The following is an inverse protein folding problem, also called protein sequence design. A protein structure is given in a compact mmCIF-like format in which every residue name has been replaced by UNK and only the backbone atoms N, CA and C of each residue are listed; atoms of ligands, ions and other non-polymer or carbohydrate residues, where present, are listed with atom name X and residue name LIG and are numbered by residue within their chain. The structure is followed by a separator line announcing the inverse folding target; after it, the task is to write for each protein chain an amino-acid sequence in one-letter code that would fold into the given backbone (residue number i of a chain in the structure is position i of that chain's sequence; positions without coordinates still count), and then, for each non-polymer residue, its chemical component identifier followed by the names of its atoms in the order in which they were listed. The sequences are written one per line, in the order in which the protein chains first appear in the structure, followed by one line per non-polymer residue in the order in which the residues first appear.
data_IF_728535598696
#
_entry.id   IF_728535598696
#
_cell.length_a   1.000
_cell.length_b   1.000
_cell.length_c   1.000
_cell.angle_alpha   90.00
_cell.angle_beta   90.00
_cell.angle_gamma   90.00
#
_symmetry.space_group_name_H-M   'P 1'
#
loop_
_entity.id
_entity.type
_entity.pdbx_description
1 polymer ?
#
# COMPACT_ATOMS: atom_id res chain seq x y z
N UNK A 1 7.37 6.77 -12.11
CA UNK A 1 6.69 8.33 -12.09
C UNK A 1 6.55 8.28 -10.63
N UNK A 2 5.81 9.07 -9.70
CA UNK A 2 4.98 9.47 -8.61
C UNK A 2 4.24 10.40 -8.89
N UNK A 3 3.25 9.54 -8.85
CA UNK A 3 1.88 10.22 -8.67
C UNK A 3 1.23 10.33 -7.13
N UNK A 4 1.70 10.10 -6.12
CA UNK A 4 1.64 10.28 -4.96
C UNK A 4 2.36 11.45 -3.99
N UNK A 5 1.30 12.47 -3.73
CA UNK A 5 1.72 13.22 -2.63
C UNK A 5 2.25 12.74 -1.28
N UNK A 6 3.63 12.01 -0.94
CA UNK A 6 3.53 12.05 -0.01
C UNK A 6 3.73 12.79 1.49
N UNK A 7 3.41 13.61 1.69
CA UNK A 7 4.05 14.73 2.34
C UNK A 7 2.38 14.44 2.87
N UNK A 8 1.36 15.13 2.29
CA UNK A 8 -0.27 14.91 2.13
C UNK A 8 -0.28 13.57 2.86
N UNK A 9 0.08 12.21 2.13
CA UNK A 9 -0.61 11.23 2.62
C UNK A 9 0.16 10.47 3.92
N UNK A 10 1.12 10.86 4.14
CA UNK A 10 1.90 11.46 5.84
C UNK A 10 1.24 11.94 6.58
N UNK A 11 0.70 13.00 6.41
CA UNK A 11 0.05 13.82 7.28
C UNK A 11 -1.35 13.19 7.76
N UNK A 12 -1.82 12.84 6.36
CA UNK A 12 -3.39 11.94 7.03
C UNK A 12 -3.55 10.68 7.82
N UNK A 13 -2.27 9.97 7.63
CA UNK A 13 -2.08 8.76 8.13
C UNK A 13 -1.36 8.66 9.45
N UNK A 14 -0.93 10.03 9.76
CA UNK A 14 -0.06 10.00 11.36
C UNK A 14 1.48 9.65 11.45
N UNK A 15 1.96 9.34 10.23
CA UNK A 15 3.20 8.66 10.09
C UNK A 15 4.61 10.11 9.61
N UNK A 16 5.40 10.36 10.41
CA UNK A 16 6.28 10.81 9.95
C UNK A 16 7.33 10.61 8.57
N UNK A 17 7.86 9.49 8.60
CA UNK A 17 8.36 8.95 7.85
C UNK A 17 8.33 7.08 8.11
N UNK A 18 8.94 6.87 6.62
CA UNK A 18 8.99 5.32 6.39
C UNK A 18 10.25 5.14 7.86
N UNK A 19 9.51 3.30 7.96
CA UNK A 19 10.52 2.67 8.61
C UNK A 19 11.42 1.64 7.68
N UNK A 20 12.50 1.26 8.65
CA UNK A 20 13.28 0.23 7.74
C UNK A 20 12.45 -0.81 6.69
N UNK A 21 11.19 -2.03 7.36
CA UNK A 21 10.92 -2.68 7.21
C UNK A 21 10.36 -1.96 6.01
N UNK A 22 9.62 -0.80 5.80
CA UNK A 22 8.55 -0.39 4.99
C UNK A 22 9.14 0.18 3.53
N UNK A 23 10.79 0.63 4.08
CA UNK A 23 11.71 1.06 2.89
C UNK A 23 12.30 -0.44 2.15
N UNK A 24 12.34 -1.44 3.15
CA UNK A 24 12.87 -2.47 2.70
C UNK A 24 11.76 -3.49 1.55
N UNK A 25 10.90 -3.37 1.87
CA UNK A 25 9.81 -4.01 1.21
C UNK A 25 9.26 -3.29 0.25
N UNK A 26 9.58 -1.85 0.13
CA UNK A 26 9.58 -0.97 -1.25
C UNK A 26 10.33 -1.08 -2.27
N UNK A 27 11.90 -1.44 -1.89
CA UNK A 27 12.54 -1.75 -2.31
C UNK A 27 12.55 -3.36 -3.20
N UNK A 28 12.35 -4.16 -2.48
CA UNK A 28 11.98 -5.71 -2.87
C UNK A 28 11.29 -5.75 -3.99
N UNK A 29 9.93 -4.62 -3.38
CA UNK A 29 8.56 -4.93 -4.84
C UNK A 29 8.66 -4.55 -5.65
N UNK A 30 9.87 -3.05 -6.02
CA UNK A 30 10.21 -2.44 -6.81
C UNK A 30 10.93 -3.24 -8.00
N UNK A 31 12.16 -4.12 -6.91
CA UNK A 31 13.23 -5.17 -8.44
C UNK A 31 12.64 -5.99 -9.38
N UNK A 32 11.17 -6.53 -8.57
CA UNK A 32 10.43 -7.34 -9.31
C UNK A 32 10.75 -8.42 -9.84
N UNK A 33 11.56 -9.48 -8.71
CA UNK A 33 12.10 -10.41 -9.09
C UNK A 33 11.66 -11.90 -8.41
N UNK A 34 10.51 -11.81 -8.75
CA UNK A 34 9.67 -12.91 -8.25
C UNK A 34 8.59 -12.55 -6.81
N UNK A 35 8.41 -13.04 -6.41
CA UNK A 35 7.66 -13.44 -5.17
C UNK A 35 8.30 -12.63 -3.75
N UNK A 36 8.07 -11.77 -2.98
CA UNK A 36 8.28 -10.85 -1.87
C UNK A 36 7.51 -11.71 -0.55
N UNK A 37 8.65 -11.56 1.01
CA UNK A 37 7.45 -12.34 2.13
C UNK A 37 8.21 -11.47 2.65
N UNK A 38 7.34 -11.24 3.76
CA UNK A 38 7.68 -9.87 4.30
C UNK A 38 7.03 -10.40 5.80
N UNK A 39 8.14 -10.68 6.90
CA UNK A 39 7.92 -10.90 8.34
C UNK A 39 7.89 -9.89 9.26
N UNK A 40 7.40 -9.57 10.11
CA UNK A 40 7.12 -8.11 10.78
C UNK A 40 6.03 -8.24 11.69
N UNK A 41 6.36 -8.36 12.79
CA UNK A 41 4.54 -8.08 13.97
C UNK A 41 3.97 -7.15 13.40
N UNK A 42 3.14 -7.45 14.40
CA UNK A 42 1.84 -7.03 14.48
C UNK A 42 2.29 -5.17 14.82
N UNK A 43 1.82 -4.03 14.64
CA UNK A 43 1.61 -2.78 14.49
C UNK A 43 3.08 -2.30 13.93
N UNK A 44 3.73 -2.17 12.81
CA UNK A 44 4.72 -2.28 12.62
C UNK A 44 4.76 -1.52 11.41
N UNK A 45 3.20 -1.45 10.71
CA UNK A 45 3.17 -0.91 9.75
C UNK A 45 3.14 -1.70 8.28
N UNK A 46 2.77 -2.81 8.41
CA UNK A 46 2.65 -3.59 7.10
C UNK A 46 2.01 -3.40 5.65
N UNK A 47 0.88 -2.62 6.38
CA UNK A 47 -0.01 -2.01 5.71
C UNK A 47 0.15 -1.30 4.37
N UNK A 48 0.68 0.02 5.40
CA UNK A 48 1.51 1.00 4.41
C UNK A 48 2.62 0.42 3.66
N UNK A 49 3.41 -0.52 3.85
CA UNK A 49 4.38 -0.98 3.45
C UNK A 49 4.31 -1.64 2.47
N UNK A 50 3.16 -2.62 2.05
CA UNK A 50 2.74 -2.81 0.68
C UNK A 50 2.11 -2.09 -0.14
N UNK A 51 1.26 -1.26 0.74
CA UNK A 51 -0.15 -0.11 -0.34
C UNK A 51 0.89 0.47 -0.86
N UNK A 52 1.82 1.17 -0.48
CA UNK A 52 2.54 2.58 -1.11
C UNK A 52 3.41 1.99 -2.16
N UNK A 53 3.89 1.02 -2.35
CA UNK A 53 4.63 0.46 -3.66
C UNK A 53 3.74 -0.31 -4.52
N UNK A 54 2.67 -0.95 -4.15
CA UNK A 54 2.18 -1.15 -5.30
C UNK A 54 0.99 0.11 -6.02
N UNK A 55 0.90 0.99 -5.22
CA UNK A 55 0.06 1.96 -5.87
C UNK A 55 0.80 3.05 -6.47
N UNK A 56 2.48 2.66 -6.50
CA UNK A 56 3.34 3.45 -7.05
C UNK A 56 3.36 2.81 -8.32
N UNK A 57 3.28 1.15 -8.37
CA UNK A 57 3.10 0.39 -9.41
C UNK A 57 2.28 0.63 -10.59
N UNK A 58 0.92 1.03 -9.93
CA UNK A 58 -0.53 1.24 -10.72
C UNK A 58 0.10 2.09 -12.19
N UNK A 59 -0.48 1.91 -12.85
CA UNK A 59 -1.21 3.24 -14.05
C UNK A 59 -2.28 3.67 -13.99
N UNK A 60 -3.05 4.85 -13.21
CA UNK A 60 -3.98 5.22 -12.86
C UNK A 60 -4.99 5.91 -13.87
N UNK A 61 -4.35 5.78 -15.73
CA UNK A 61 -4.99 6.01 -16.80
C UNK A 61 -5.38 4.64 -17.24
N UNK A 62 -5.53 3.66 -16.76
CA UNK A 62 -5.97 2.12 -16.98
C UNK A 62 -7.06 1.71 -15.85
N UNK A 63 -8.06 1.50 -16.10
CA UNK A 63 -9.59 1.02 -16.04
C UNK A 63 -9.57 -0.24 -15.09
N UNK A 64 -8.60 -1.16 -16.03
CA UNK A 64 -8.76 -2.33 -15.55
C UNK A 64 -8.07 -2.63 -14.14
N UNK A 65 -8.34 -3.83 -13.16
CA UNK A 65 -7.83 -4.35 -12.43
C UNK A 65 -6.51 -4.77 -12.13
N UNK A 66 -6.13 -4.11 -11.56
CA UNK A 66 -4.35 -4.23 -11.75
C UNK A 66 -3.57 -5.01 -10.83
N UNK A 67 -4.30 -4.68 -9.30
CA UNK A 67 -4.03 -5.63 -8.57
C UNK A 67 -4.54 -5.83 -7.62
N UNK A 68 -4.60 -7.26 -6.79
CA UNK A 68 -5.54 -7.46 -5.21
C UNK A 68 -4.82 -7.90 -4.55
N UNK A 69 -5.36 -7.33 -3.36
CA UNK A 69 -4.99 -7.56 -2.31
C UNK A 69 -5.90 -8.42 -1.49
N UNK A 70 -5.49 -9.38 -0.84
CA UNK A 70 -6.31 -10.58 0.08
C UNK A 70 -5.86 -10.12 1.69
N UNK A 71 -6.99 -9.89 2.31
CA UNK A 71 -6.48 -10.38 3.80
C UNK A 71 -7.35 -10.97 4.30
N UNK A 72 -7.44 -11.19 5.51
CA UNK A 72 -8.07 -12.56 6.83
C UNK A 72 -9.60 -12.06 7.14
N UNK A 73 -9.80 -10.67 6.87
CA UNK A 73 -11.12 -10.59 7.54
C UNK A 73 -11.08 -9.04 6.83
N UNK A 74 -12.89 -8.62 7.13
CA UNK A 74 -13.76 -7.49 7.01
C UNK A 74 -12.83 -6.21 7.65
N UNK A 75 -12.29 -6.18 8.71
CA UNK A 75 -11.51 -5.19 9.45
C UNK A 75 -10.18 -4.99 9.14
N UNK A 76 -9.63 -5.56 7.99
CA UNK A 76 -8.27 -5.27 7.61
C UNK A 76 -8.65 -5.25 6.06
N UNK A 77 -9.43 -5.60 5.84
CA UNK A 77 -10.22 -4.72 4.19
C UNK A 77 -10.35 -3.55 4.30
N UNK A 78 -11.37 -3.20 5.41
CA UNK A 78 -11.50 -1.96 5.67
C UNK A 78 -10.38 -0.84 5.57
N UNK A 79 -9.39 -0.85 6.65
CA UNK A 79 -8.37 -0.39 7.15
C UNK A 79 -7.24 -0.06 6.07
N UNK A 80 -7.03 -1.39 5.08
CA UNK A 80 -6.27 -1.06 3.49
C UNK A 80 -7.38 -0.27 3.01
N UNK A 81 -8.23 0.07 3.03
CA UNK A 81 -8.95 1.27 2.46
C UNK A 81 -8.88 2.51 2.52
N UNK A 82 -8.74 2.29 3.65
CA UNK A 82 -8.75 3.81 4.62
C UNK A 82 -7.34 4.37 3.96
N UNK A 83 -6.44 3.38 3.92
CA UNK A 83 -4.70 3.76 3.64
C UNK A 83 -4.97 3.76 2.54
N UNK A 84 -5.33 3.53 1.30
CA UNK A 84 -5.22 3.36 0.20
C UNK A 84 -6.12 5.15 -0.45
N UNK A 85 -7.31 5.31 0.61
CA UNK A 85 -7.75 6.35 0.46
C UNK A 85 -6.76 7.69 0.73
N UNK A 86 -5.73 7.54 1.67
CA UNK A 86 -4.71 8.41 2.23
C UNK A 86 -3.87 8.90 1.49
N UNK A 87 -3.58 8.03 0.19
CA UNK A 87 -2.57 8.04 -0.59
C UNK A 87 -2.99 8.72 -1.54
N UNK A 88 -4.35 8.49 -2.15
CA UNK A 88 -5.23 9.11 -2.73
C UNK A 88 -4.98 9.20 -5.04
N UNK A 89 -4.13 8.11 -5.10
CA UNK A 89 -3.47 8.32 -6.40
C UNK A 89 -4.50 7.61 -7.19
N UNK A 90 -4.90 6.41 -6.40
CA UNK A 90 -5.86 5.15 -7.70
C UNK A 90 -6.80 5.08 -6.53
N UNK A 91 -7.93 4.59 -6.97
CA UNK A 91 -9.24 4.17 -6.84
C UNK A 91 -9.18 2.12 -6.19
N UNK A 92 -9.54 2.42 -5.58
CA UNK A 92 -9.56 0.97 -4.56
C UNK A 92 -11.18 0.46 -4.01
N UNK A 93 -11.41 -0.76 -4.10
CA UNK A 93 -12.48 -1.34 -3.45
C UNK A 93 -12.39 -2.28 -2.76
N UNK A 94 -12.88 -2.15 -1.50
CA UNK A 94 -12.78 -3.38 0.01
C UNK A 94 -14.21 -4.24 -0.85
N UNK A 95 -13.85 -5.45 -0.88
CA UNK A 95 -14.95 -6.21 -0.75
C UNK A 95 -14.80 -7.74 0.34
N UNK A 96 -16.23 -7.38 0.38
CA UNK A 96 -16.69 -8.69 1.75
C UNK A 96 -17.54 -8.85 1.63
N UNK A 97 -17.92 -10.67 1.92
CA UNK A 97 -19.64 -10.90 1.43
C UNK A 97 -20.23 -10.70 2.93
#
# INVERSE_FOLDING_TARGET
MNHIDLAKAFRKLGVESLNDMQKATAKAMQAGKGDVVVLSPTGTGKTLAYLLPLVEMINPENDNVQAVVIVPGRELALQSQQVLAALGAVRGMACYG
#
